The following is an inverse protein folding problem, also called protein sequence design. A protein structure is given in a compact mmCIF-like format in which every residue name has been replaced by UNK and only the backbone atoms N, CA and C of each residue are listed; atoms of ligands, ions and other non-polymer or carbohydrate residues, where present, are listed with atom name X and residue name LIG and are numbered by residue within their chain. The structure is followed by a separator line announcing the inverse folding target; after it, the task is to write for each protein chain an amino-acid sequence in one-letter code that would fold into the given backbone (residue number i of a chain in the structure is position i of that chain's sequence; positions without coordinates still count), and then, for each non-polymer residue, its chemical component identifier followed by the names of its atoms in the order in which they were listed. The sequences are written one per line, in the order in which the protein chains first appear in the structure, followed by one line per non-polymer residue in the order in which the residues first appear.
data_IF_100649065369
#
_entry.id   IF_100649065369
#
_cell.length_a   1.000
_cell.length_b   1.000
_cell.length_c   1.000
_cell.angle_alpha   90.00
_cell.angle_beta   90.00
_cell.angle_gamma   90.00
#
_symmetry.space_group_name_H-M   'P 1'
#
loop_
_entity.id
_entity.type
_entity.pdbx_description
1 polymer ?
#
# COMPACT_ATOMS: atom_id res chain seq x y z
N UNK A 1 -20.12 13.04 58.41
CA UNK A 1 -19.17 12.78 59.45
C UNK A 1 -19.55 12.97 60.17
N UNK A 2 -18.77 13.00 61.98
CA UNK A 2 -19.37 14.02 62.83
C UNK A 2 -18.71 15.00 62.58
N UNK A 3 -19.28 16.12 63.09
CA UNK A 3 -18.70 17.62 63.20
C UNK A 3 -17.52 17.37 64.34
N UNK A 4 -16.28 18.00 64.03
CA UNK A 4 -15.38 18.20 65.31
C UNK A 4 -15.17 19.79 65.78
N UNK A 5 -15.13 19.41 67.56
CA UNK A 5 -15.89 20.28 68.25
C UNK A 5 -13.99 20.85 68.86
N UNK A 6 -14.18 21.90 69.05
CA UNK A 6 -12.51 22.48 69.88
C UNK A 6 -12.83 23.78 70.89
N UNK A 7 -12.23 23.75 71.82
CA UNK A 7 -12.21 25.37 72.70
C UNK A 7 -11.48 26.56 72.49
N UNK A 8 -11.85 28.22 71.88
CA UNK A 8 -11.16 29.19 71.67
C UNK A 8 -10.22 29.38 72.60
N UNK A 9 -9.05 29.22 72.57
CA UNK A 9 -7.85 29.50 73.39
C UNK A 9 -7.47 31.38 73.64
N UNK A 10 -7.41 32.00 72.25
CA UNK A 10 -7.17 33.21 72.29
C UNK A 10 -7.79 33.34 70.71
N UNK A 11 -7.74 34.83 70.57
CA UNK A 11 -8.46 35.27 69.27
C UNK A 11 -7.61 36.63 69.08
N UNK A 12 -5.98 36.08 68.27
CA UNK A 12 -5.58 37.59 67.35
C UNK A 12 -5.88 38.10 66.38
N UNK A 13 -6.28 39.27 66.61
CA UNK A 13 -6.88 39.91 65.06
C UNK A 13 -8.21 39.33 64.62
N UNK A 14 -7.74 38.92 63.26
CA UNK A 14 -8.76 37.85 62.65
C UNK A 14 -9.00 36.58 62.87
N UNK A 15 -7.87 35.76 63.63
CA UNK A 15 -7.68 34.06 63.81
C UNK A 15 -7.89 34.07 65.36
N UNK A 16 -8.90 32.86 65.37
CA UNK A 16 -8.85 32.16 66.66
C UNK A 16 -7.91 31.33 66.42
N UNK A 17 -6.96 30.77 67.67
CA UNK A 17 -6.10 29.38 68.26
C UNK A 17 -7.28 28.82 68.86
N UNK A 18 -8.01 27.41 68.38
CA UNK A 18 -8.83 26.81 68.93
C UNK A 18 -7.59 25.27 69.38
N UNK A 19 -8.03 24.91 70.56
CA UNK A 19 -7.71 23.16 70.65
C UNK A 19 -8.70 22.43 70.61
N UNK A 20 -8.67 21.40 69.72
CA UNK A 20 -9.33 20.53 69.82
C UNK A 20 -9.12 19.30 70.86
N UNK A 21 -10.61 18.55 70.86
CA UNK A 21 -10.86 17.12 72.12
C UNK A 21 -9.10 16.12 72.43
N UNK A 22 -8.57 16.92 71.30
CA UNK A 22 -6.85 15.99 71.18
C UNK A 22 -6.03 16.34 71.36
N UNK A 23 -5.87 17.90 72.28
CA UNK A 23 -5.16 18.34 72.65
C UNK A 23 -4.25 19.50 71.17
N UNK A 24 -4.60 19.06 70.14
CA UNK A 24 -4.03 19.74 68.64
C UNK A 24 -5.14 21.11 68.70
N UNK A 25 -3.90 22.06 68.51
CA UNK A 25 -3.78 23.70 68.37
C UNK A 25 -4.19 23.79 66.82
N UNK A 26 -5.68 24.74 66.21
CA UNK A 26 -5.39 24.86 65.07
C UNK A 26 -5.73 26.17 65.30
N UNK A 27 -5.26 27.36 64.10
CA UNK A 27 -5.44 28.30 64.15
C UNK A 27 -6.33 28.44 62.48
N UNK A 28 -7.90 29.17 63.17
CA UNK A 28 -8.75 29.28 62.19
C UNK A 28 -9.18 30.74 61.77
N UNK A 29 -10.01 31.22 61.08
CA UNK A 29 -10.01 32.51 61.12
C UNK A 29 -11.40 32.86 61.33
N UNK A 30 -11.39 33.80 62.58
CA UNK A 30 -12.52 34.37 63.36
C UNK A 30 -13.85 34.81 62.67
N UNK A 31 -14.72 33.95 63.15
CA UNK A 31 -16.54 34.28 62.72
C UNK A 31 -16.52 35.12 63.87
N UNK A 32 -18.00 36.06 63.22
CA UNK A 32 -18.56 36.90 64.58
C UNK A 32 -19.36 36.38 65.79
N UNK A 33 -18.95 37.02 67.04
CA UNK A 33 -19.64 36.63 68.29
C UNK A 33 -18.70 35.19 68.95
N UNK A 34 -17.53 34.84 68.22
CA UNK A 34 -16.54 33.80 68.83
C UNK A 34 -16.05 34.80 70.16
N UNK A 35 -16.17 34.04 71.46
CA UNK A 35 -15.55 34.73 72.34
C UNK A 35 -13.80 33.53 72.94
N UNK A 36 -12.99 34.23 73.50
CA UNK A 36 -12.16 33.24 74.23
C UNK A 36 -13.17 32.52 75.45
N UNK A 37 -12.67 30.68 75.60
CA UNK A 37 -13.37 29.30 76.45
C UNK A 37 -14.62 28.83 75.38
N UNK A 38 -15.10 29.21 74.89
CA UNK A 38 -16.39 28.97 73.94
C UNK A 38 -16.09 27.40 72.96
N UNK A 39 -16.93 26.55 73.47
CA UNK A 39 -16.83 25.87 72.32
C UNK A 39 -17.36 25.81 70.98
N UNK A 40 -16.71 25.50 69.93
CA UNK A 40 -17.33 26.05 68.72
C UNK A 40 -17.20 24.23 68.02
N UNK A 41 -17.67 24.69 66.79
CA UNK A 41 -17.85 23.58 65.79
C UNK A 41 -16.16 23.90 64.78
N UNK A 42 -15.70 23.00 64.38
CA UNK A 42 -14.87 23.29 63.29
C UNK A 42 -14.98 23.23 62.14
N UNK A 43 -15.11 24.36 61.10
CA UNK A 43 -14.87 23.72 59.93
C UNK A 43 -14.62 22.79 59.40
N UNK A 44 -15.08 21.77 58.84
CA UNK A 44 -14.53 20.50 58.11
C UNK A 44 -13.59 21.24 56.67
N UNK A 45 -12.08 20.57 57.12
CA UNK A 45 -11.10 20.52 55.87
C UNK A 45 -11.82 20.14 54.94
N UNK A 46 -12.56 20.56 53.79
CA UNK A 46 -12.91 20.13 52.68
C UNK A 46 -11.70 19.44 52.18
N UNK A 47 -11.49 18.34 51.45
CA UNK A 47 -9.94 18.11 50.42
C UNK A 47 -10.59 18.89 49.20
N UNK A 48 -9.47 19.24 48.65
CA UNK A 48 -9.33 20.15 47.58
C UNK A 48 -9.50 19.32 46.29
N UNK A 49 -10.44 19.30 45.33
CA UNK A 49 -10.04 18.60 44.02
C UNK A 49 -8.84 19.97 43.20
N UNK A 50 -8.94 20.94 43.30
CA UNK A 50 -7.72 21.02 42.46
C UNK A 50 -6.60 20.20 42.28
N UNK A 51 -5.91 19.35 42.95
CA UNK A 51 -4.92 18.43 42.52
C UNK A 51 -5.80 17.38 41.03
N UNK A 52 -6.65 17.14 41.70
CA UNK A 52 -7.49 15.85 40.77
C UNK A 52 -7.82 17.00 39.24
N UNK A 53 -8.12 17.74 39.54
CA UNK A 53 -8.46 18.43 37.95
C UNK A 53 -7.19 18.83 36.77
N UNK A 54 -6.05 19.43 37.94
CA UNK A 54 -4.54 19.36 37.60
C UNK A 54 -3.99 17.89 36.77
N UNK A 55 -4.16 17.06 37.50
CA UNK A 55 -4.35 15.28 36.94
C UNK A 55 -4.59 15.22 36.08
N UNK A 56 -6.08 14.98 35.93
CA UNK A 56 -6.98 15.06 34.93
C UNK A 56 -6.50 15.66 33.43
N UNK A 57 -6.11 16.78 33.52
CA UNK A 57 -5.59 18.04 32.35
C UNK A 57 -4.40 17.39 32.05
N UNK A 58 -3.83 17.29 32.71
CA UNK A 58 -2.67 16.54 32.23
C UNK A 58 -2.71 15.50 31.79
N UNK A 59 -2.97 13.91 32.15
CA UNK A 59 -3.54 13.28 31.42
C UNK A 59 -4.50 13.78 30.51
N UNK A 60 -5.05 14.37 29.88
CA UNK A 60 -5.67 14.51 28.90
C UNK A 60 -4.85 14.99 27.57
N UNK A 61 -3.65 16.28 28.34
CA UNK A 61 -2.81 16.63 27.21
C UNK A 61 -1.82 15.61 26.92
N UNK A 62 -1.29 14.61 27.55
CA UNK A 62 -0.38 13.20 26.77
C UNK A 62 -1.34 12.59 26.38
N UNK A 63 -2.61 12.49 26.41
CA UNK A 63 -3.99 11.37 24.96
C UNK A 63 -3.91 12.79 24.23
N UNK A 64 -3.86 13.96 24.39
CA UNK A 64 -3.84 14.22 22.77
C UNK A 64 -3.14 14.51 22.37
N UNK A 65 -2.12 14.96 22.74
CA UNK A 65 -0.63 15.21 21.85
C UNK A 65 0.26 13.80 22.00
N UNK A 66 -0.10 12.33 22.42
CA UNK A 66 0.16 11.51 22.40
C UNK A 66 -0.34 10.97 20.69
N UNK A 67 -2.21 10.58 21.07
CA UNK A 67 -2.72 10.35 20.10
C UNK A 67 -2.61 11.09 18.77
N UNK A 68 -2.17 12.13 18.31
CA UNK A 68 -1.93 13.26 17.50
C UNK A 68 -0.46 13.02 17.01
N UNK A 69 -0.07 13.14 17.90
CA UNK A 69 1.52 12.72 17.22
C UNK A 69 1.91 10.99 16.30
N UNK A 70 0.95 10.02 17.08
CA UNK A 70 1.26 9.11 16.97
C UNK A 70 0.77 8.73 15.54
N UNK A 71 -1.05 9.14 15.28
CA UNK A 71 -1.74 9.43 14.18
C UNK A 71 -0.90 10.32 12.74
N UNK A 72 -0.28 11.32 13.36
CA UNK A 72 0.81 12.26 12.46
C UNK A 72 2.01 11.53 11.64
N UNK A 73 2.53 11.16 13.23
CA UNK A 73 3.89 9.77 12.43
C UNK A 73 3.23 8.39 11.81
N UNK A 74 2.40 7.96 11.86
CA UNK A 74 1.87 6.49 10.89
C UNK A 74 0.94 7.10 9.85
N UNK A 75 0.67 8.23 9.59
CA UNK A 75 -0.13 8.71 8.24
C UNK A 75 0.85 8.31 7.07
N UNK A 76 0.34 7.71 6.27
CA UNK A 76 1.04 7.62 4.89
C UNK A 76 1.10 8.70 3.95
N UNK A 77 2.23 8.91 3.41
CA UNK A 77 2.02 10.36 2.33
C UNK A 77 2.85 9.91 0.99
N UNK A 78 2.83 8.61 0.93
CA UNK A 78 3.47 8.23 -0.38
C UNK A 78 3.33 6.57 -0.85
N UNK A 79 3.16 5.64 -1.70
CA UNK A 79 3.35 4.41 -2.03
C UNK A 79 3.97 4.29 -2.97
N UNK A 80 5.20 3.19 -2.78
CA UNK A 80 5.69 2.55 -3.97
C UNK A 80 5.69 1.32 -3.89
N UNK A 81 4.26 0.32 -5.09
CA UNK A 81 4.22 -0.99 -5.50
C UNK A 81 5.18 -1.32 -6.27
N UNK A 82 6.06 -2.32 -6.47
CA UNK A 82 6.93 -3.38 -7.33
C UNK A 82 6.28 -4.78 -7.51
N UNK A 83 5.85 -4.60 -8.86
CA UNK A 83 4.67 -5.82 -9.35
C UNK A 83 5.97 -6.24 -10.56
N UNK A 84 6.82 -7.57 -10.32
CA UNK A 84 7.11 -8.47 -10.69
C UNK A 84 6.53 -9.69 -11.33
N UNK A 85 5.94 -10.21 -10.37
CA UNK A 85 5.60 -11.03 -9.83
C UNK A 85 6.72 -11.91 -9.15
N UNK A 86 6.44 -11.12 -7.79
CA UNK A 86 5.35 -10.76 -6.71
C UNK A 86 5.01 -9.47 -6.84
N UNK A 87 3.80 -9.03 -6.25
CA UNK A 87 3.14 -7.78 -5.97
C UNK A 87 3.20 -7.38 -4.53
N UNK A 88 4.20 -6.19 -4.14
CA UNK A 88 4.05 -5.74 -2.92
C UNK A 88 4.27 -4.21 -2.96
N UNK A 89 3.19 -3.54 -2.15
CA UNK A 89 3.18 -2.36 -1.86
C UNK A 89 3.97 -2.13 -0.50
N UNK A 90 4.56 -0.82 -0.41
CA UNK A 90 4.88 -0.17 0.58
C UNK A 90 4.29 1.31 0.45
N UNK A 91 3.65 1.63 1.87
CA UNK A 91 2.89 2.65 2.43
C UNK A 91 3.74 3.30 3.41
N UNK A 92 4.28 4.39 2.68
CA UNK A 92 5.60 5.40 3.44
C UNK A 92 5.10 6.31 4.01
N UNK A 93 5.61 7.35 5.21
CA UNK A 93 5.12 8.25 5.53
C UNK A 93 6.01 9.65 5.71
N UNK A 94 5.82 10.49 5.81
CA UNK A 94 6.46 12.06 5.51
C UNK A 94 8.10 12.13 6.46
N UNK A 95 8.52 11.09 7.19
CA UNK A 95 9.92 10.62 7.61
C UNK A 95 10.56 9.85 7.11
N UNK A 96 10.36 9.76 5.66
CA UNK A 96 10.31 8.45 4.54
C UNK A 96 10.75 7.33 5.05
N UNK A 97 9.86 6.43 6.41
CA UNK A 97 9.66 5.03 6.79
C UNK A 97 8.80 4.31 6.16
N UNK A 98 9.08 3.05 6.41
CA UNK A 98 7.98 2.10 6.28
C UNK A 98 6.99 2.07 6.99
N UNK A 99 5.18 2.44 6.54
CA UNK A 99 4.57 1.94 7.86
C UNK A 99 3.29 1.21 7.58
N UNK A 100 3.22 0.93 6.31
CA UNK A 100 2.10 -0.15 6.06
C UNK A 100 2.85 -1.18 5.09
N UNK A 101 2.92 -2.31 4.67
CA UNK A 101 3.49 -3.18 3.52
C UNK A 101 2.31 -4.10 3.64
N UNK A 102 1.82 -4.26 2.43
CA UNK A 102 1.28 -5.20 1.53
C UNK A 102 1.50 -6.07 0.29
N UNK A 103 1.23 -7.63 0.67
CA UNK A 103 0.92 -8.04 -0.88
C UNK A 103 -0.27 -8.47 -1.29
N UNK A 104 -0.23 -8.18 -2.66
CA UNK A 104 -1.52 -8.14 -3.28
C UNK A 104 -1.33 -9.77 -4.09
N UNK A 105 -0.55 -10.46 -4.03
CA UNK A 105 -0.09 -11.98 -4.83
C UNK A 105 0.44 -12.72 -3.41
N UNK A 106 0.28 -14.17 -3.94
CA UNK A 106 1.30 -15.42 -2.98
C UNK A 106 2.46 -15.34 -2.74
N UNK A 107 3.06 -14.77 -4.19
CA UNK A 107 4.42 -14.68 -3.95
C UNK A 107 4.81 -13.33 -3.21
N UNK A 108 3.88 -12.46 -3.30
CA UNK A 108 4.27 -11.17 -2.44
C UNK A 108 4.58 -11.63 -0.48
N UNK A 109 3.07 -12.73 -0.30
CA UNK A 109 3.33 -13.03 0.92
C UNK A 109 4.32 -13.54 1.25
N UNK A 110 5.13 -14.60 0.37
CA UNK A 110 6.00 -15.31 1.00
C UNK A 110 7.23 -14.34 1.13
N UNK A 111 7.75 -13.07 0.45
CA UNK A 111 8.61 -12.48 0.60
C UNK A 111 8.70 -11.71 1.81
N UNK A 112 7.13 -11.23 2.13
CA UNK A 112 6.82 -10.30 3.33
C UNK A 112 6.74 -11.13 4.46
N UNK A 113 6.63 -11.90 4.70
CA UNK A 113 6.77 -13.35 5.72
C UNK A 113 8.19 -13.47 6.37
N UNK A 114 9.03 -13.21 5.38
CA UNK A 114 10.37 -13.67 6.30
C UNK A 114 11.02 -12.22 6.31
N UNK A 115 10.42 -10.54 5.48
CA UNK A 115 11.23 -9.90 5.38
C UNK A 115 10.78 -8.62 6.69
N UNK A 116 10.97 -7.64 7.90
CA UNK A 116 10.97 -7.31 9.05
C UNK A 116 11.24 -5.75 8.41
N UNK A 117 10.04 -5.31 7.59
CA UNK A 117 10.34 -3.72 6.47
C UNK A 117 9.76 -2.58 7.27
N UNK A 118 8.62 -3.13 8.55
CA UNK A 118 8.20 -1.77 9.18
C UNK A 118 9.19 -1.01 9.50
N UNK A 119 9.16 0.45 9.48
CA UNK A 119 9.90 1.18 10.17
C UNK A 119 11.58 1.46 9.89
N UNK A 120 11.83 0.43 8.79
CA UNK A 120 13.16 0.55 8.01
C UNK A 120 12.62 2.33 6.97
N UNK A 121 13.81 2.64 6.77
CA UNK A 121 13.52 3.87 5.39
C UNK A 121 13.24 3.10 4.19
N UNK A 122 12.37 3.42 3.32
CA UNK A 122 11.77 3.05 2.02
C UNK A 122 12.53 2.36 1.28
N UNK A 123 13.69 2.83 1.21
CA UNK A 123 14.83 2.21 0.12
C UNK A 123 15.59 1.32 0.70
N UNK A 124 16.22 1.13 2.25
CA UNK A 124 16.47 0.05 2.83
C UNK A 124 15.46 -1.13 2.38
N UNK A 125 14.11 -0.77 2.64
CA UNK A 125 12.88 -1.64 2.38
C UNK A 125 12.62 -2.25 1.05
N UNK A 126 13.28 -1.40 0.23
CA UNK A 126 13.42 -2.05 -1.40
C UNK A 126 14.31 -2.46 -1.97
N UNK A 127 15.90 -1.87 -1.70
CA UNK A 127 16.80 -3.21 -1.52
C UNK A 127 16.73 -4.48 -0.77
N UNK A 128 16.03 -4.77 0.22
CA UNK A 128 15.64 -5.88 1.20
C UNK A 128 14.70 -6.46 0.51
N UNK A 129 13.73 -5.95 -0.40
CA UNK A 129 12.78 -6.68 -1.48
C UNK A 129 13.65 -7.47 -2.39
N UNK A 130 14.46 -6.05 -3.07
CA UNK A 130 15.00 -6.79 -4.22
C UNK A 130 16.10 -7.57 -4.15
N UNK A 131 16.63 -7.43 -3.15
CA UNK A 131 17.83 -8.57 -2.75
C UNK A 131 17.72 -9.70 -1.77
N UNK A 132 15.91 -10.48 -2.17
CA UNK A 132 15.56 -11.65 -1.81
C UNK A 132 15.58 -12.78 -2.75
N UNK A 133 16.33 -14.05 -1.83
CA UNK A 133 16.01 -15.26 -2.54
C UNK A 133 14.72 -15.40 -4.01
N UNK A 134 13.65 -15.59 -3.40
CA UNK A 134 12.42 -15.67 -4.11
C UNK A 134 12.74 -14.47 -5.20
N UNK A 135 12.97 -13.18 -4.81
CA UNK A 135 12.87 -11.99 -5.90
C UNK A 135 14.25 -12.94 -7.53
N UNK A 136 15.51 -13.11 -6.61
CA UNK A 136 16.39 -14.10 -7.69
C UNK A 136 15.48 -15.00 -8.60
N UNK A 137 14.80 -15.54 -7.94
CA UNK A 137 13.88 -16.55 -9.23
C UNK A 137 13.22 -15.72 -10.54
N UNK A 138 12.63 -14.94 -10.01
CA UNK A 138 12.00 -14.07 -10.92
C UNK A 138 12.78 -13.12 -12.07
N UNK A 139 14.18 -12.89 -11.52
CA UNK A 139 14.63 -12.26 -12.33
C UNK A 139 15.76 -12.95 -13.50
N UNK A 140 15.80 -14.36 -13.22
CA UNK A 140 15.91 -15.65 -13.88
C UNK A 140 15.20 -15.77 -14.84
N UNK A 141 13.68 -15.81 -14.63
CA UNK A 141 12.98 -15.93 -15.08
C UNK A 141 12.89 -14.93 -16.82
N UNK A 142 13.77 -14.18 -16.42
CA UNK A 142 13.21 -12.33 -17.51
C UNK A 142 11.77 -11.89 -17.24
N UNK A 143 11.23 -11.61 -16.20
CA UNK A 143 10.07 -11.60 -15.92
C UNK A 143 10.10 -9.99 -15.38
N UNK A 144 9.79 -9.33 -16.38
CA UNK A 144 9.58 -7.32 -16.35
C UNK A 144 9.00 -7.01 -14.89
N UNK A 145 10.08 -6.07 -15.10
CA UNK A 145 9.96 -5.26 -13.37
C UNK A 145 8.83 -3.78 -13.44
N UNK A 146 7.69 -4.02 -13.16
CA UNK A 146 6.72 -2.66 -13.16
C UNK A 146 6.89 -1.70 -11.95
N UNK A 147 7.21 -0.78 -11.42
CA UNK A 147 7.40 -0.18 -10.35
C UNK A 147 6.36 1.02 -10.35
N UNK A 148 5.32 1.26 -9.67
CA UNK A 148 5.02 2.66 -9.65
C UNK A 148 5.12 3.06 -8.29
N UNK A 149 4.90 4.45 -8.55
CA UNK A 149 5.02 5.55 -7.41
C UNK A 149 4.09 6.28 -7.13
N UNK A 150 3.52 6.73 -6.39
CA UNK A 150 2.71 7.85 -5.62
C UNK A 150 3.33 8.69 -4.19
N UNK A 151 3.08 9.76 -4.34
CA UNK A 151 3.08 10.86 -3.03
C UNK A 151 2.78 12.59 -3.45
N UNK A 152 2.60 12.65 -2.23
CA UNK A 152 1.28 13.44 -2.30
C UNK A 152 1.91 14.98 -2.68
N UNK A 153 3.23 15.47 -3.16
CA UNK A 153 3.60 16.34 -3.91
C UNK A 153 4.38 15.74 -4.95
N UNK A 154 4.31 16.67 -6.33
CA UNK A 154 4.85 16.49 -7.17
C UNK A 154 6.36 16.35 -7.21
N UNK A 155 6.93 16.86 -6.48
CA UNK A 155 8.71 17.08 -6.32
C UNK A 155 8.82 15.71 -5.21
N UNK A 156 8.24 15.64 -4.60
CA UNK A 156 8.33 14.51 -3.65
C UNK A 156 7.81 13.10 -4.22
N UNK A 157 7.26 13.07 -5.31
CA UNK A 157 7.06 11.59 -6.20
C UNK A 157 8.49 11.32 -7.45
N UNK A 158 8.69 12.53 -8.06
CA UNK A 158 9.79 13.04 -8.75
C UNK A 158 11.29 12.45 -8.63
N UNK A 159 11.24 13.12 -7.49
CA UNK A 159 12.76 12.32 -6.19
C UNK A 159 12.83 10.83 -6.04
N UNK A 160 11.18 10.29 -5.68
CA UNK A 160 11.00 9.15 -5.15
C UNK A 160 11.45 8.45 -6.57
N UNK A 161 10.82 8.76 -7.59
CA UNK A 161 10.91 7.84 -8.63
C UNK A 161 12.03 7.32 -9.56
N UNK A 162 12.72 8.64 -9.05
CA UNK A 162 14.03 8.95 -9.63
C UNK A 162 15.33 7.95 -8.75
N UNK A 163 14.88 8.17 -7.37
CA UNK A 163 15.60 7.01 -6.47
C UNK A 163 14.98 5.20 -6.68
N UNK A 164 14.09 5.19 -7.24
CA UNK A 164 13.35 3.62 -7.63
C UNK A 164 14.02 3.03 -8.73
N UNK A 165 14.19 4.38 -9.25
CA UNK A 165 14.56 3.48 -11.00
C UNK A 165 16.56 3.15 -10.45
N UNK A 166 17.21 4.52 -10.13
CA UNK A 166 18.41 3.91 -9.68
C UNK A 166 18.52 2.24 -8.92
N UNK A 167 17.24 2.21 -7.86
CA UNK A 167 17.23 0.57 -7.67
C UNK A 167 17.18 -0.08 -8.56
N UNK A 168 15.92 -0.15 -8.84
CA UNK A 168 15.67 -1.11 -10.06
C UNK A 168 16.73 -1.15 -10.60
N UNK A 169 17.33 -0.45 -11.46
CA UNK A 169 18.48 -0.38 -12.15
C UNK A 169 19.85 -1.50 -11.56
N UNK A 170 20.24 -1.05 -10.79
CA UNK A 170 21.40 -2.27 -9.96
C UNK A 170 20.70 -2.89 -9.46
N UNK A 171 19.62 -3.37 -9.39
CA UNK A 171 19.26 -4.64 -9.08
C UNK A 171 19.10 -5.70 -10.49
N UNK A 172 18.56 -5.14 -11.06
CA UNK A 172 18.34 -5.88 -12.35
C UNK A 172 19.78 -5.73 -13.68
N UNK A 173 21.11 -5.20 -13.01
CA UNK A 173 22.04 -4.90 -13.53
C UNK A 173 22.72 -6.42 -14.53
N UNK A 174 22.45 -7.40 -13.27
CA UNK A 174 23.10 -8.74 -13.66
C UNK A 174 22.30 -9.39 -14.44
N UNK A 175 20.96 -8.82 -14.25
CA UNK A 175 20.05 -9.96 -15.74
C UNK A 175 19.57 -9.30 -17.01
N UNK A 176 20.91 -9.12 -17.76
CA UNK A 176 20.38 -8.05 -18.87
C UNK A 176 18.79 -8.63 -20.14
N UNK A 177 18.05 -9.33 -19.57
CA UNK A 177 16.99 -9.95 -20.49
C UNK A 177 15.58 -9.00 -19.87
N UNK A 178 15.66 -8.55 -18.89
CA UNK A 178 14.86 -7.96 -17.47
C UNK A 178 14.81 -6.82 -17.98
N UNK A 179 13.16 -6.16 -18.94
CA UNK A 179 12.93 -4.55 -18.70
C UNK A 179 12.17 -4.18 -17.64
N UNK A 180 12.18 -3.00 -17.26
CA UNK A 180 11.63 -2.80 -15.92
C UNK A 180 10.85 -0.89 -16.38
N UNK A 181 9.71 -0.91 -16.38
CA UNK A 181 9.27 0.08 -16.21
C UNK A 181 9.13 1.39 -14.58
N UNK A 182 9.18 2.28 -14.73
CA UNK A 182 8.81 2.67 -13.75
C UNK A 182 8.04 4.26 -14.00
N UNK A 183 6.69 3.67 -13.04
CA UNK A 183 5.32 5.12 -13.30
C UNK A 183 5.31 5.87 -12.42
N UNK A 184 4.86 6.73 -12.67
CA UNK A 184 4.06 7.98 -11.40
C UNK A 184 2.37 7.65 -11.76
N UNK A 185 1.78 7.86 -10.43
CA UNK A 185 0.46 7.49 -10.32
C UNK A 185 -0.04 8.21 -9.27
N UNK A 186 -1.01 8.53 -10.14
CA UNK A 186 -2.32 9.70 -8.68
C UNK A 186 -2.90 8.84 -7.65
N UNK A 187 -3.37 9.93 -6.89
CA UNK A 187 -4.54 9.15 -5.39
C UNK A 187 -5.43 8.43 -6.13
N UNK A 188 -6.06 8.54 -7.24
CA UNK A 188 -7.42 8.32 -7.55
C UNK A 188 -6.83 6.83 -8.25
N UNK A 189 -5.89 6.34 -8.99
CA UNK A 189 -5.26 5.56 -9.78
C UNK A 189 -5.41 4.59 -8.63
N UNK A 190 -4.22 5.09 -7.33
CA UNK A 190 -4.11 4.05 -6.56
C UNK A 190 -5.88 3.11 -5.52
N UNK A 191 -6.30 4.65 -6.11
CA UNK A 191 -7.60 4.27 -4.79
C UNK A 191 -8.14 3.05 -5.58
N UNK A 192 -8.64 3.55 -6.79
CA UNK A 192 -9.17 2.72 -8.20
C UNK A 192 -8.57 0.90 -8.04
N UNK A 193 -7.23 1.18 -7.86
CA UNK A 193 -6.28 -0.07 -8.15
C UNK A 193 -6.68 -1.07 -6.91
N UNK A 194 -6.58 -0.38 -5.72
CA UNK A 194 -7.55 -0.86 -4.65
C UNK A 194 -8.73 -1.39 -4.73
N UNK A 195 -9.90 -1.10 -5.20
CA UNK A 195 -11.37 -1.36 -5.75
C UNK A 195 -11.07 -2.30 -6.15
N UNK A 196 -10.39 -2.30 -7.40
CA UNK A 196 -9.90 -3.71 -8.19
C UNK A 196 -9.38 -5.16 -7.27
N UNK A 197 -8.86 -4.75 -5.80
CA UNK A 197 -8.17 -5.75 -5.53
C UNK A 197 -6.58 -5.71 -5.83
N UNK A 198 -6.01 -5.03 -7.01
CA UNK A 198 -5.25 -4.95 -8.05
C UNK A 198 -3.85 -3.63 -7.54
N UNK A 199 -2.48 -3.85 -7.87
CA UNK A 199 -1.94 -2.83 -7.36
C UNK A 199 -1.86 -1.80 -8.85
N UNK A 200 -1.21 -0.71 -8.53
CA UNK A 200 -1.46 0.66 -9.31
C UNK A 200 -0.71 0.16 -10.20
N UNK A 201 0.66 -0.30 -10.25
CA UNK A 201 0.99 -1.40 -11.32
C UNK A 201 0.32 -2.06 -12.08
N UNK A 202 -0.66 -3.07 -12.25
CA UNK A 202 -1.22 -3.97 -12.98
C UNK A 202 -2.20 -3.02 -13.34
N UNK A 203 -3.11 -1.99 -12.35
CA UNK A 203 -4.24 -1.11 -12.71
C UNK A 203 -3.72 -0.18 -14.22
N UNK A 204 -2.79 0.00 -14.49
CA UNK A 204 -2.48 0.87 -15.73
C UNK A 204 -2.10 -0.35 -16.69
N UNK A 205 -2.25 -1.50 -17.16
CA UNK A 205 -2.33 -2.43 -17.99
C UNK A 205 -3.88 -2.73 -17.88
N UNK A 206 -4.70 -2.93 -16.89
CA UNK A 206 -5.90 -3.24 -16.89
C UNK A 206 -6.46 -1.57 -17.77
N UNK A 207 -5.88 -0.57 -17.34
CA UNK A 207 -7.05 0.60 -18.43
C UNK A 207 -6.29 0.50 -19.14
N UNK A 208 -5.16 0.21 -19.80
CA UNK A 208 -4.50 0.51 -21.33
C UNK A 208 -5.42 -0.76 -22.05
N UNK A 209 -5.62 -1.93 -21.86
CA UNK A 209 -6.52 -2.98 -22.27
C UNK A 209 -7.95 -2.86 -22.32
N UNK A 210 -8.75 -2.15 -21.76
CA UNK A 210 -9.52 -1.25 -22.03
C UNK A 210 -10.10 -0.46 -22.86
N UNK A 211 -8.66 0.72 -22.89
CA UNK A 211 -8.78 1.62 -24.01
C UNK A 211 -8.70 0.88 -25.67
N UNK A 212 -7.98 -0.04 -25.80
CA UNK A 212 -7.79 -1.07 -26.30
C UNK A 212 -8.67 -2.10 -27.11
N UNK A 213 -9.60 -2.32 -26.09
CA UNK A 213 -10.95 -2.96 -26.17
C UNK A 213 -12.05 -2.20 -25.19
N UNK A 214 -12.98 -1.18 -25.34
CA UNK A 214 -13.48 -0.92 -25.28
C UNK A 214 -15.03 -1.42 -24.67
N UNK A 215 -15.02 -2.20 -24.77
CA UNK A 215 -16.12 -3.83 -24.33
C UNK A 215 -15.54 -4.61 -23.46
N UNK A 216 -14.74 -4.71 -23.36
CA UNK A 216 -13.91 -5.72 -22.18
C UNK A 216 -14.14 -5.29 -20.61
N UNK A 217 -14.50 -6.25 -19.86
CA UNK A 217 -14.82 -6.36 -18.31
C UNK A 217 -13.33 -6.45 -17.61
N UNK A 218 -12.60 -5.63 -17.43
CA UNK A 218 -11.12 -5.08 -17.08
C UNK A 218 -11.57 -6.56 -15.53
N UNK A 219 -12.36 -6.51 -14.81
CA UNK A 219 -12.94 -7.45 -13.65
C UNK A 219 -12.61 -8.86 -13.72
N UNK A 220 -12.74 -9.37 -15.36
CA UNK A 220 -11.89 -10.61 -15.62
C UNK A 220 -10.71 -11.25 -16.12
N UNK A 221 -10.05 -10.03 -15.66
CA UNK A 221 -7.97 -9.64 -15.73
C UNK A 221 -7.70 -9.33 -14.68
N UNK A 222 -8.84 -9.44 -13.59
CA UNK A 222 -7.53 -8.93 -12.29
C UNK A 222 -6.43 -9.84 -11.91
N UNK A 223 -6.77 -11.26 -11.95
CA UNK A 223 -6.07 -12.40 -11.64
C UNK A 223 -5.10 -12.82 -12.50
N UNK A 224 -4.68 -12.40 -13.89
CA UNK A 224 -3.71 -12.36 -14.53
C UNK A 224 -2.51 -11.78 -14.16
N UNK A 225 -1.37 -11.98 -14.39
CA UNK A 225 -0.16 -11.52 -14.69
C UNK A 225 0.06 -10.43 -15.43
N UNK A 226 1.12 -9.30 -15.58
CA UNK A 226 1.22 -8.07 -15.87
C UNK A 226 1.38 -8.99 -17.53
N UNK A 227 2.36 -9.37 -17.77
CA UNK A 227 3.01 -10.17 -19.26
C UNK A 227 1.51 -10.58 -20.08
N UNK A 228 0.55 -11.68 -19.23
CA UNK A 228 -0.18 -11.83 -19.81
C UNK A 228 -1.61 -11.14 -20.04
N UNK A 229 -1.59 -9.41 -19.38
CA UNK A 229 -2.24 -8.62 -19.91
C UNK A 229 -1.82 -7.88 -20.99
N UNK A 230 -0.20 -7.54 -21.18
CA UNK A 230 0.38 -7.27 -22.53
C UNK A 230 0.35 -7.72 -23.74
N UNK A 231 0.25 -9.63 -23.19
CA UNK A 231 -0.42 -10.46 -24.32
C UNK A 231 -1.47 -9.90 -24.93
N UNK A 232 -2.60 -9.78 -24.05
CA UNK A 232 -3.96 -9.56 -24.30
C UNK A 232 -3.74 -8.27 -25.17
N UNK A 233 -3.51 -7.13 -25.03
CA UNK A 233 -3.54 -5.73 -25.24
C UNK A 233 -2.48 -5.76 -26.75
N UNK A 234 -1.52 -6.42 -27.40
CA UNK A 234 -0.59 -6.45 -28.50
C UNK A 234 -1.76 -7.71 -29.06
N UNK A 235 -2.72 -8.76 -28.98
CA UNK A 235 -3.40 -9.21 -29.18
C UNK A 235 -4.87 -8.98 -30.24
N UNK A 236 -5.27 -7.50 -29.18
CA UNK A 236 -6.13 -6.91 -29.47
C UNK A 236 -5.74 -5.63 -30.49
N UNK A 237 -5.12 -5.19 -30.75
CA UNK A 237 -3.80 -4.40 -31.35
C UNK A 237 -3.96 -4.67 -32.76
N UNK A 238 -3.12 -6.32 -32.59
CA UNK A 238 -3.18 -6.92 -34.30
C UNK A 238 -4.02 -6.99 -34.83
N UNK A 239 -5.44 -7.21 -33.97
CA UNK A 239 -6.77 -7.38 -34.86
C UNK A 239 -7.38 -5.29 -34.96
N UNK A 240 -7.42 -4.86 -34.36
CA UNK A 240 -7.26 -3.75 -34.79
C UNK A 240 -7.08 -2.96 -36.31
N UNK A 241 -5.86 -3.30 -36.65
CA UNK A 241 -5.30 -3.07 -37.99
C UNK A 241 -5.90 -3.39 -39.10
N UNK A 242 -6.36 -4.97 -39.17
CA UNK A 242 -7.14 -5.52 -39.97
C UNK A 242 -8.46 -5.16 -40.89
N UNK A 243 -8.94 -3.85 -40.16
CA UNK A 243 -9.91 -3.41 -40.59
C UNK A 243 -10.33 -2.07 -41.16
N UNK A 244 -10.05 -1.96 -42.70
CA UNK A 244 -10.37 -0.92 -43.21
C UNK A 244 -10.65 -1.21 -44.65
N UNK A 245 -10.92 -1.32 -45.13
CA UNK A 245 -12.33 -1.11 -46.81
C UNK A 245 -11.58 -2.28 -47.67
N UNK A 246 -12.26 -3.27 -47.64
CA UNK A 246 -12.41 -3.93 -49.35
C UNK A 246 -14.10 -3.43 -49.48
N UNK A 247 -14.11 -2.91 -50.22
CA UNK A 247 -15.14 -2.57 -51.01
C UNK A 247 -15.87 -3.28 -51.46
N UNK A 248 -16.71 -3.99 -51.23
CA UNK A 248 -17.69 -4.96 -51.94
C UNK A 248 -18.08 -4.77 -52.88
N UNK A 249 -17.39 -5.12 -54.44
CA UNK A 249 -17.77 -4.81 -55.79
C UNK A 249 -18.61 -5.78 -55.97
N UNK A 250 -19.94 -6.31 -56.14
CA UNK A 250 -21.05 -7.07 -56.67
C UNK A 250 -20.84 -7.07 -57.98
N UNK A 251 -20.69 -8.68 -58.77
CA UNK A 251 -21.68 -9.49 -59.59
C UNK A 251 -21.38 -8.71 -60.97
N UNK A 252 -20.73 -9.08 -62.22
CA UNK A 252 -21.65 -9.23 -63.10
C UNK A 252 -22.65 -10.28 -63.47
N UNK A 253 -23.43 -10.20 -64.33
CA UNK A 253 -24.60 -10.73 -64.92
C UNK A 253 -23.94 -11.47 -66.21
N UNK A 254 -24.06 -13.23 -65.92
CA UNK A 254 -23.43 -13.50 -67.56
C UNK A 254 -24.64 -14.07 -68.51
N UNK A 255 -24.24 -13.86 -69.77
CA UNK A 255 -24.87 -14.72 -71.09
C UNK A 255 -24.14 -15.76 -71.59
N UNK A 256 -24.37 -16.52 -71.34
CA UNK A 256 -24.33 -17.96 -72.41
C UNK A 256 -23.04 -18.18 -73.90
N UNK A 257 -21.78 -19.06 -74.01
CA UNK A 257 -22.36 -20.04 -74.68
C UNK A 257 -21.56 -21.13 -74.84
N UNK A 258 -21.96 -22.41 -75.41
CA UNK A 258 -20.76 -23.56 -75.12
C UNK A 258 -20.68 -24.08 -76.75
N UNK A 259 -20.60 -25.17 -76.84
CA UNK A 259 -19.26 -25.92 -76.34
C UNK A 259 -18.14 -26.10 -77.31
N UNK A 260 -16.91 -26.99 -77.43
CA UNK A 260 -16.58 -27.64 -78.36
C UNK A 260 -15.43 -28.28 -77.61
N UNK A 261 -15.12 -29.79 -77.41
CA UNK A 261 -14.26 -31.01 -77.41
C UNK A 261 -12.75 -30.56 -77.09
N UNK A 262 -11.69 -31.22 -76.54
CA UNK A 262 -11.31 -32.52 -76.72
C UNK A 262 -10.22 -33.27 -75.83
N UNK A 263 -10.52 -34.40 -75.33
CA UNK A 263 -10.14 -35.61 -75.08
C UNK A 263 -8.65 -35.61 -74.80
N UNK A 264 -8.09 -36.32 -73.78
CA UNK A 264 -6.85 -37.22 -73.37
C UNK A 264 -6.07 -36.15 -72.59
N UNK A 265 -4.82 -37.16 -71.81
CA UNK A 265 -4.53 -38.22 -71.27
C UNK A 265 -3.28 -38.70 -70.49
N UNK A 266 -3.23 -39.07 -69.32
CA UNK A 266 -1.98 -39.70 -68.50
C UNK A 266 -1.48 -38.36 -67.80
N UNK A 267 -0.62 -38.79 -66.58
CA UNK A 267 -1.05 -39.60 -66.02
C UNK A 267 1.19 -40.54 -65.37
N UNK A 268 1.81 -40.12 -64.94
CA UNK A 268 2.32 -40.96 -63.95
C UNK A 268 2.88 -40.19 -62.98
N UNK A 269 3.33 -41.44 -61.98
CA UNK A 269 4.04 -41.02 -60.11
C UNK A 269 4.15 -42.56 -59.58
N UNK A 270 5.23 -42.52 -59.17
CA UNK A 270 5.91 -43.44 -58.00
C UNK A 270 6.51 -44.39 -58.72
N UNK A 271 8.14 -44.03 -58.41
CA UNK A 271 9.10 -45.53 -57.96
C UNK A 271 10.55 -44.75 -58.06
N UNK A 272 11.43 -44.92 -57.57
CA UNK A 272 11.95 -46.16 -56.79
C UNK A 272 13.31 -45.46 -55.61
N UNK A 273 13.43 -45.82 -54.97
CA UNK A 273 13.75 -46.93 -53.59
C UNK A 273 13.95 -46.85 -52.54
N UNK A 274 14.00 -48.18 -51.49
CA UNK A 274 14.65 -48.52 -50.51
C UNK A 274 15.45 -49.17 -50.05
N UNK A 275 16.62 -49.59 -50.17
CA UNK A 275 17.75 -50.00 -49.40
C UNK A 275 18.47 -49.43 -48.56
N UNK A 276 19.54 -49.95 -47.58
CA UNK A 276 19.18 -51.18 -46.97
C UNK A 276 20.42 -51.97 -46.09
N UNK A 277 20.40 -51.84 -44.86
CA UNK A 277 21.80 -52.68 -44.28
C UNK A 277 22.67 -51.47 -44.25
N UNK A 278 23.62 -51.63 -43.13
CA UNK A 278 23.84 -52.81 -42.05
C UNK A 278 24.36 -52.00 -40.65
N UNK A 279 24.88 -53.21 -40.02
CA UNK A 279 25.29 -52.37 -38.73
C UNK A 279 27.05 -52.28 -38.09
N UNK A 280 26.90 -51.50 -37.09
CA UNK A 280 28.24 -51.78 -36.10
C UNK A 280 28.26 -51.11 -35.00
N UNK A 281 28.90 -51.71 -34.24
CA UNK A 281 29.20 -51.51 -32.82
C UNK A 281 30.55 -50.18 -32.66
N UNK A 282 30.33 -49.24 -31.62
CA UNK A 282 31.76 -49.40 -30.95
C UNK A 282 31.45 -48.65 -29.39
N UNK A 283 31.94 -49.01 -28.48
CA UNK A 283 31.93 -49.00 -26.91
C UNK A 283 31.77 -47.68 -26.69
#
# INVERSE_FOLDING_TARGET
MKAQTGIVMKIEKNTAVVMKNGGEFVSIPVRQGWKTGEVIVLPEKRRSIRPLYTAAACLALVFTLGAGSFHYYYAQTSLVSIDVNPSIELGINRFNRVVETRALNPEGEQILAEQSLKNLPWQEAVDTIMGAEEMEGYFRSASDIVVTVYAKTADTQEAMLEEVRRYVDTASADYPALQSECHAVDEDTVSEAHDYGVTPGKYLYLQELKETDPEVDITEYTHHSIEELQGQIDACESHGEGTSHEEHKKHADAVETTPSSTDSQNGHHSQEDSGGKESHHHD
#
